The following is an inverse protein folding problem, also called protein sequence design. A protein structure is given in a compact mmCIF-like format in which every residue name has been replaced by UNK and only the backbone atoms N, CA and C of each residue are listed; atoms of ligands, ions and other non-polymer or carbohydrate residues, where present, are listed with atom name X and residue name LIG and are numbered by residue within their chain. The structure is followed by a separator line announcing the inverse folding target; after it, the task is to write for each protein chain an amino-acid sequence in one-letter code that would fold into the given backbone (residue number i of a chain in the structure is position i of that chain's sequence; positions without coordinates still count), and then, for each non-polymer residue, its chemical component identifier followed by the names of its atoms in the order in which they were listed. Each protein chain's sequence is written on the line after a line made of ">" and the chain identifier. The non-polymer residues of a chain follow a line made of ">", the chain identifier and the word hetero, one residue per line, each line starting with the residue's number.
data_IF_934269050757
#
_entry.id   IF_934269050757
#
_cell.length_a   1.000
_cell.length_b   1.000
_cell.length_c   1.000
_cell.angle_alpha   90.00
_cell.angle_beta   90.00
_cell.angle_gamma   90.00
#
_symmetry.space_group_name_H-M   'P 1'
#
loop_
_entity.id
_entity.type
_entity.pdbx_description
1 polymer ?
#
# COMPACT_ATOMS: atom_id res chain seq x y z
N UNK A 1 11.54 -21.52 -17.50
CA UNK A 1 10.28 -21.48 -16.86
C UNK A 1 10.17 -21.28 -15.79
N UNK A 2 9.37 -21.09 -14.96
CA UNK A 2 8.45 -20.58 -13.43
C UNK A 2 9.60 -19.17 -13.38
N UNK A 3 10.32 -18.26 -13.87
CA UNK A 3 10.33 -16.80 -13.10
C UNK A 3 10.68 -16.00 -13.71
N UNK A 4 9.66 -15.87 -15.06
CA UNK A 4 9.43 -14.80 -15.66
C UNK A 4 7.99 -14.29 -16.22
N UNK A 5 7.29 -15.08 -14.70
CA UNK A 5 5.95 -14.53 -14.80
C UNK A 5 5.53 -13.84 -13.05
N UNK A 6 6.52 -13.64 -12.75
CA UNK A 6 6.05 -12.87 -11.18
C UNK A 6 6.73 -11.84 -11.46
N UNK A 7 6.73 -11.13 -13.25
CA UNK A 7 7.20 -9.54 -13.03
C UNK A 7 6.12 -9.00 -13.66
N UNK A 8 4.52 -9.67 -13.59
CA UNK A 8 4.03 -8.74 -14.43
C UNK A 8 2.77 -8.18 -13.49
N UNK A 9 2.80 -8.43 -12.41
CA UNK A 9 1.65 -7.83 -11.42
C UNK A 9 2.12 -6.83 -10.49
N UNK A 10 3.68 -6.65 -10.02
CA UNK A 10 4.58 -5.69 -9.66
C UNK A 10 4.67 -4.15 -10.26
N UNK A 11 4.67 -4.57 -11.67
CA UNK A 11 4.69 -3.43 -13.29
C UNK A 11 4.14 -2.81 -13.51
N UNK A 12 2.20 -3.12 -13.48
CA UNK A 12 1.48 -2.40 -13.91
C UNK A 12 1.43 -1.09 -13.20
N UNK A 13 1.39 -1.17 -11.63
CA UNK A 13 0.92 0.02 -11.16
C UNK A 13 2.43 1.12 -10.84
N UNK A 14 3.23 0.36 -11.36
CA UNK A 14 4.94 0.98 -11.92
C UNK A 14 4.75 1.05 -13.24
N UNK A 15 4.40 1.44 -14.35
CA UNK A 15 4.78 0.93 -15.77
C UNK A 15 5.03 2.23 -16.33
N UNK A 16 4.71 3.46 -15.41
CA UNK A 16 6.13 5.07 -15.43
C UNK A 16 7.12 5.23 -14.92
N UNK A 17 7.47 4.16 -13.77
CA UNK A 17 8.46 3.93 -13.08
C UNK A 17 9.38 3.16 -13.20
N UNK A 18 9.39 2.31 -13.63
CA UNK A 18 9.79 0.57 -13.99
C UNK A 18 10.90 0.82 -14.93
N UNK A 19 11.46 1.95 -15.02
CA UNK A 19 13.39 1.56 -16.16
C UNK A 19 14.13 1.74 -14.86
N UNK A 20 15.29 0.73 -14.75
CA UNK A 20 16.39 0.03 -13.85
C UNK A 20 17.17 1.65 -13.06
N UNK A 21 16.62 2.59 -13.71
CA UNK A 21 17.45 3.41 -12.80
C UNK A 21 16.72 3.69 -11.72
N UNK A 22 15.25 3.82 -11.88
CA UNK A 22 13.83 4.09 -10.63
C UNK A 22 13.97 2.66 -9.20
N UNK A 23 14.64 1.45 -10.13
CA UNK A 23 14.97 0.56 -8.89
C UNK A 23 16.12 0.92 -8.04
N UNK A 24 17.22 1.54 -9.01
CA UNK A 24 18.36 1.65 -8.24
C UNK A 24 18.39 2.66 -7.14
N UNK A 25 17.23 3.36 -7.58
CA UNK A 25 17.25 4.56 -6.40
C UNK A 25 16.70 3.60 -5.27
N UNK A 26 15.37 3.33 -5.44
CA UNK A 26 14.62 2.87 -4.68
C UNK A 26 15.01 1.47 -3.92
N UNK A 27 16.55 0.69 -4.53
CA UNK A 27 17.29 0.19 -3.23
C UNK A 27 18.29 1.47 -2.59
N UNK A 28 18.69 2.58 -3.06
CA UNK A 28 19.57 3.22 -2.19
C UNK A 28 18.75 4.05 -1.13
N UNK A 29 17.19 4.44 -1.54
CA UNK A 29 15.77 4.63 -0.55
C UNK A 29 15.81 3.65 0.53
N UNK A 30 15.74 2.54 0.44
CA UNK A 30 15.80 1.43 1.33
C UNK A 30 17.26 1.52 2.37
N UNK A 31 18.13 1.66 1.60
CA UNK A 31 19.23 1.48 2.16
C UNK A 31 19.23 2.47 3.22
N UNK A 32 18.91 3.88 2.52
CA UNK A 32 19.00 4.70 3.56
C UNK A 32 18.13 5.04 4.31
N UNK A 33 17.17 4.25 4.55
CA UNK A 33 15.98 4.38 5.51
C UNK A 33 16.67 3.46 6.84
N UNK A 34 16.22 4.00 8.27
CA UNK A 34 16.74 3.31 9.44
C UNK A 34 16.31 2.30 9.76
N UNK A 35 15.07 2.21 9.34
CA UNK A 35 13.71 1.16 9.57
C UNK A 35 14.43 -0.56 8.63
N UNK A 36 14.04 0.20 7.43
CA UNK A 36 14.34 -0.66 6.47
C UNK A 36 15.57 -1.39 6.08
N UNK A 37 16.87 -0.47 6.55
CA UNK A 37 18.04 -1.06 6.72
C UNK A 37 18.45 -1.88 7.44
N UNK A 38 17.48 -2.10 8.86
CA UNK A 38 17.49 -3.06 9.98
C UNK A 38 17.02 -4.25 9.44
N UNK A 39 16.34 -3.93 8.73
CA UNK A 39 15.17 -5.36 8.33
C UNK A 39 16.04 -5.78 7.32
N UNK A 40 16.58 -5.38 6.45
CA UNK A 40 17.52 -6.15 5.18
C UNK A 40 18.42 -6.79 5.99
N UNK A 41 19.42 -6.06 6.73
CA UNK A 41 20.22 -7.01 7.60
C UNK A 41 19.46 -7.76 8.51
N UNK A 42 18.13 -7.97 9.64
CA UNK A 42 17.63 -9.13 9.56
C UNK A 42 17.37 -10.13 8.32
N UNK A 43 16.98 -9.86 7.90
CA UNK A 43 16.30 -10.91 6.52
C UNK A 43 17.83 -11.40 6.08
N UNK A 44 18.92 -11.03 6.13
CA UNK A 44 20.27 -11.17 5.55
C UNK A 44 21.02 -12.07 6.72
N UNK A 45 21.30 -11.52 7.71
CA UNK A 45 21.90 -12.76 9.00
C UNK A 45 20.92 -13.15 9.61
N UNK A 46 19.67 -13.12 9.57
CA UNK A 46 18.82 -14.00 10.48
C UNK A 46 18.09 -12.97 11.69
N UNK A 47 16.90 -13.48 11.86
CA UNK A 47 16.13 -12.50 13.16
C UNK A 47 16.46 -12.80 14.01
N UNK A 48 16.55 -12.42 15.02
CA UNK A 48 16.20 -12.33 16.37
C UNK A 48 15.34 -13.39 16.67
N UNK A 49 15.61 -14.12 17.75
CA UNK A 49 14.06 -15.06 18.36
C UNK A 49 13.46 -13.74 18.72
N UNK A 50 13.33 -13.09 19.63
CA UNK A 50 12.88 -11.97 20.79
C UNK A 50 13.50 -10.68 19.86
N UNK A 51 12.60 -9.40 19.44
CA UNK A 51 12.69 -8.70 19.21
C UNK A 51 13.30 -7.83 20.43
N UNK A 52 14.37 -7.03 20.46
CA UNK A 52 14.69 -6.10 21.55
C UNK A 52 13.63 -5.09 21.56
N UNK A 53 13.10 -4.98 22.84
CA UNK A 53 12.08 -3.80 23.65
C UNK A 53 11.95 -2.39 23.43
N UNK A 54 13.67 -1.75 22.73
CA UNK A 54 14.02 -1.25 22.24
C UNK A 54 13.76 -0.78 20.53
N UNK A 55 13.27 -1.43 19.88
CA UNK A 55 13.64 -1.28 18.23
C UNK A 55 11.75 -1.52 17.86
N UNK A 56 11.25 -0.77 18.63
CA UNK A 56 9.30 -0.91 17.93
C UNK A 56 8.86 -0.72 17.28
N UNK A 57 9.51 -0.15 16.14
CA UNK A 57 9.98 0.67 14.75
C UNK A 57 9.80 -0.70 14.08
N UNK A 58 10.79 -1.83 14.61
CA UNK A 58 10.62 -3.38 13.59
C UNK A 58 9.80 -3.79 14.01
N UNK A 59 8.37 -4.10 14.51
CA UNK A 59 7.73 -4.99 15.19
C UNK A 59 6.83 -5.03 14.03
N UNK A 60 6.17 -4.12 13.41
CA UNK A 60 4.95 -4.75 12.38
C UNK A 60 6.17 -5.32 11.04
N UNK A 61 7.37 -5.53 11.11
CA UNK A 61 8.12 -6.33 9.92
C UNK A 61 8.86 -7.30 10.48
N UNK A 62 9.10 -7.39 11.91
CA UNK A 62 9.05 -8.79 12.72
C UNK A 62 7.98 -10.08 13.13
N UNK A 63 6.68 -9.44 12.63
CA UNK A 63 5.57 -10.06 13.14
C UNK A 63 5.38 -10.37 11.67
N UNK A 64 5.15 -9.99 10.29
CA UNK A 64 5.59 -10.83 9.51
C UNK A 64 6.57 -11.03 8.74
N UNK A 65 7.79 -11.84 9.35
CA UNK A 65 8.97 -11.61 8.97
C UNK A 65 9.34 -13.09 7.98
N UNK A 66 8.70 -14.17 8.32
CA UNK A 66 8.77 -15.01 7.29
C UNK A 66 8.17 -14.84 5.71
N UNK A 67 7.43 -13.95 5.50
CA UNK A 67 7.00 -13.63 4.14
C UNK A 67 7.94 -11.88 3.45
N UNK A 68 9.25 -11.93 4.50
CA UNK A 68 10.00 -10.99 4.02
C UNK A 68 11.14 -11.67 3.60
N UNK A 69 11.25 -10.93 2.34
CA UNK A 69 12.75 -11.21 1.20
C UNK A 69 13.12 -10.33 0.52
N UNK A 70 14.11 -10.50 -0.10
CA UNK A 70 14.86 -9.73 -1.01
C UNK A 70 15.13 -9.93 -2.58
N UNK A 71 14.60 -9.51 -3.56
CA UNK A 71 14.66 -9.56 -5.02
C UNK A 71 15.55 -8.47 -5.55
N UNK A 72 16.73 -8.94 -5.91
CA UNK A 72 18.20 -7.85 -6.45
C UNK A 72 18.21 -6.85 -5.65
N UNK A 73 18.15 -7.23 -3.61
CA UNK A 73 18.77 -6.44 -3.09
C UNK A 73 17.16 -5.57 -2.31
N UNK A 74 16.19 -5.64 -3.36
CA UNK A 74 15.26 -4.82 -3.10
C UNK A 74 14.23 -5.60 -1.90
N UNK A 75 14.04 -5.47 -0.93
CA UNK A 75 13.01 -5.68 0.07
C UNK A 75 11.37 -6.01 -0.26
N UNK A 76 11.54 -6.93 -0.40
CA UNK A 76 9.84 -7.28 -0.85
C UNK A 76 9.18 -8.08 0.95
N UNK A 77 7.96 -7.76 0.67
CA UNK A 77 6.89 -8.64 1.49
C UNK A 77 5.92 -9.70 0.47
N UNK A 78 6.10 -11.04 0.45
CA UNK A 78 6.11 -11.63 -0.05
C UNK A 78 6.33 -11.34 -1.74
N UNK A 79 5.62 -11.21 -2.73
CA UNK A 79 5.59 -10.09 -4.01
C UNK A 79 5.73 -8.67 -4.24
N UNK A 80 5.60 -8.04 -3.27
CA UNK A 80 5.09 -6.66 -3.00
C UNK A 80 6.74 -6.13 -2.39
N UNK A 81 6.74 -4.99 -3.07
CA UNK A 81 7.77 -3.60 -2.87
C UNK A 81 7.65 -3.23 -1.30
N UNK A 82 8.47 -3.24 -0.66
CA UNK A 82 8.39 -2.23 0.46
C UNK A 82 9.18 -0.81 0.77
N UNK A 83 8.01 -0.37 0.76
CA UNK A 83 7.75 1.52 0.34
C UNK A 83 8.89 1.75 1.65
N UNK A 84 10.38 2.69 1.36
CA UNK A 84 10.93 3.79 2.08
C UNK A 84 10.16 4.73 3.07
N UNK A 85 10.54 5.23 3.69
CA UNK A 85 9.10 6.15 4.68
C UNK A 85 9.05 7.71 3.96
N UNK A 86 10.02 7.54 3.39
CA UNK A 86 10.18 9.23 2.35
C UNK A 86 9.91 8.85 1.14
N UNK A 87 9.62 7.68 0.56
CA UNK A 87 9.12 7.31 -1.04
C UNK A 87 7.29 7.39 -0.60
N UNK A 88 6.46 7.04 0.44
CA UNK A 88 5.43 6.60 0.77
C UNK A 88 4.03 7.79 0.42
N UNK A 89 4.47 8.93 0.52
CA UNK A 89 4.15 10.43 -0.45
C UNK A 89 3.75 9.79 -1.57
N UNK A 90 5.04 10.03 -2.31
CA UNK A 90 4.81 10.01 -3.62
C UNK A 90 4.26 8.55 -3.99
N UNK A 91 4.23 7.54 -3.49
CA UNK A 91 3.11 5.92 -3.97
C UNK A 91 2.07 6.58 -3.56
N UNK A 92 1.68 7.21 -2.07
CA UNK A 92 0.14 7.10 -2.03
C UNK A 92 -1.00 8.25 -3.23
N UNK A 93 0.17 9.00 -3.56
CA UNK A 93 -0.60 10.35 -4.90
C UNK A 93 -0.86 8.89 -5.92
N UNK A 94 -0.05 8.31 -6.68
CA UNK A 94 0.38 7.54 -7.37
C UNK A 94 -1.29 6.03 -7.19
N UNK A 95 -1.50 6.11 -6.30
CA UNK A 95 -2.57 4.96 -5.83
C UNK A 95 -3.49 5.68 -5.92
N UNK A 96 -4.04 6.79 -5.48
CA UNK A 96 -4.95 7.72 -5.61
C UNK A 96 -5.31 8.32 -6.84
N UNK A 97 -4.45 7.96 -8.09
CA UNK A 97 -4.28 8.86 -9.26
C UNK A 97 -5.91 8.71 -9.90
N UNK A 98 -6.59 9.38 -10.07
CA UNK A 98 -7.69 9.07 -10.56
C UNK A 98 -9.04 8.97 -9.73
N UNK A 99 -8.84 9.16 -8.64
CA UNK A 99 -10.05 9.05 -7.85
C UNK A 99 -10.85 7.74 -7.76
N UNK A 100 -10.37 6.95 -7.61
CA UNK A 100 -11.34 6.01 -8.16
C UNK A 100 -12.07 5.47 -6.68
N UNK A 101 -11.91 5.64 -5.65
CA UNK A 101 -12.34 5.57 -4.43
C UNK A 101 -11.73 4.11 -3.89
N UNK A 102 -12.11 4.18 -2.44
CA UNK A 102 -11.43 3.63 -1.21
C UNK A 102 -11.05 1.79 -1.78
N UNK A 103 -11.72 1.22 -2.30
CA UNK A 103 -11.72 -0.04 -2.92
C UNK A 103 -10.32 -0.81 -3.66
N UNK A 104 -10.65 0.41 -5.00
CA UNK A 104 -9.39 0.69 -6.29
C UNK A 104 -8.32 0.71 -5.72
N UNK A 105 -8.33 1.83 -4.88
CA UNK A 105 -6.83 2.62 -4.04
C UNK A 105 -6.04 1.42 -3.46
N UNK A 106 -6.90 0.75 -2.39
CA UNK A 106 -6.40 -0.02 -1.77
C UNK A 106 -6.31 -1.70 -2.98
N UNK A 107 -7.07 -2.41 -3.59
CA UNK A 107 -6.85 -2.98 -4.40
C UNK A 107 -5.16 -2.81 -5.27
N UNK A 108 -5.14 -1.36 -5.70
CA UNK A 108 -3.69 -1.16 -6.37
C UNK A 108 -2.50 -0.78 -5.69
N UNK A 109 -2.59 -0.70 -4.58
CA UNK A 109 -1.52 -0.89 -3.23
C UNK A 109 -1.41 -2.39 -2.81
N UNK A 110 -2.44 -3.03 -2.84
CA UNK A 110 -2.20 -4.65 -2.51
C UNK A 110 -1.92 -5.68 -3.55
N UNK A 111 -1.68 -4.84 -4.41
CA UNK A 111 -1.16 -5.76 -5.90
C UNK A 111 0.59 -5.39 -5.67
N UNK A 112 1.24 -4.36 -5.26
CA UNK A 112 2.49 -4.13 -5.66
C UNK A 112 3.21 -3.99 -4.79
N UNK A 113 2.81 -3.12 -3.31
CA UNK A 113 3.68 -2.51 -2.64
C UNK A 113 2.68 -2.82 -1.13
N UNK A 114 4.09 -2.58 -0.17
CA UNK A 114 3.50 -2.69 1.69
C UNK A 114 4.56 -2.01 2.19
N UNK A 115 3.97 -1.19 3.42
CA UNK A 115 4.58 -0.79 4.20
C UNK A 115 3.33 -0.82 5.87
N UNK A 116 3.89 -0.95 7.13
CA UNK A 116 3.36 -0.93 8.10
C UNK A 116 1.74 0.56 8.03
N UNK A 117 1.04 -0.12 8.33
CA UNK A 117 -0.30 0.95 8.56
C UNK A 117 -0.78 1.70 7.11
N UNK A 118 0.12 1.20 5.72
CA UNK A 118 -0.42 1.68 4.56
C UNK A 118 -1.89 1.52 4.18
N UNK A 119 -2.98 0.36 4.66
CA UNK A 119 -4.40 0.60 4.14
C UNK A 119 -4.83 1.62 5.35
N UNK A 120 -4.80 1.98 6.22
CA UNK A 120 -5.23 3.49 6.91
C UNK A 120 -4.55 4.70 6.12
N UNK A 121 -3.69 4.61 5.74
CA UNK A 121 -3.05 6.02 5.11
C UNK A 121 -3.54 6.11 3.83
N UNK A 122 -4.11 4.58 3.01
CA UNK A 122 -4.91 4.90 1.67
C UNK A 122 -6.39 5.08 2.68
N UNK A 123 -6.88 5.31 3.43
CA UNK A 123 -8.16 5.56 3.88
C UNK A 123 -8.46 7.29 4.26
N UNK A 124 -7.30 7.58 5.10
CA UNK A 124 -7.41 8.58 5.16
C UNK A 124 -7.29 10.05 4.13
N UNK A 125 -6.21 9.18 3.15
CA UNK A 125 -6.03 10.14 1.68
C UNK A 125 -7.68 10.34 1.05
N UNK A 126 -8.11 8.97 0.94
CA UNK A 126 -9.19 9.31 0.37
C UNK A 126 -10.66 9.70 0.99
N UNK A 127 -10.35 9.70 1.96
CA UNK A 127 -11.27 10.46 2.94
C UNK A 127 -11.45 12.27 2.73
N UNK A 128 -10.11 12.41 3.09
CA UNK A 128 -9.53 13.74 2.30
C UNK A 128 -9.57 14.50 1.27
N UNK A 129 -9.73 13.58 0.08
CA UNK A 129 -10.31 13.72 -1.53
C UNK A 129 -11.18 14.40 -1.46
N UNK A 130 -11.75 15.83 -2.13
CA UNK A 130 -13.11 16.33 -2.16
C UNK A 130 -13.40 15.58 -3.64
N UNK A 131 -12.80 14.89 -4.52
CA UNK A 131 -13.61 14.13 -6.16
C UNK A 131 -13.97 12.85 -5.44
N UNK A 132 -12.90 12.52 -4.53
CA UNK A 132 -14.00 11.24 -4.13
C UNK A 132 -14.92 11.38 -2.83
N UNK A 133 -15.04 12.35 -2.14
CA UNK A 133 -16.43 12.15 -1.32
C UNK A 133 -17.55 12.40 -2.44
N UNK A 134 -17.18 13.18 -3.53
CA UNK A 134 -17.92 14.12 -4.68
C UNK A 134 -18.89 12.28 -4.88
N UNK A 135 -18.12 11.47 -5.70
CA UNK A 135 -18.53 10.10 -6.20
C UNK A 135 -18.80 9.28 -5.45
N UNK A 136 -18.77 9.31 -4.16
CA UNK A 136 -19.04 8.51 -2.90
C UNK A 136 -20.21 9.09 -2.75
N UNK A 137 -20.82 10.38 -2.98
CA UNK A 137 -22.37 10.31 -2.38
C UNK A 137 -23.12 10.46 -3.68
N UNK A 138 -22.76 10.59 -4.98
CA UNK A 138 -23.47 9.89 -5.77
C UNK A 138 -24.13 8.57 -5.96
N UNK A 139 -23.00 7.68 -5.44
CA UNK A 139 -23.17 6.48 -5.45
C UNK A 139 -23.91 5.69 -3.66
N UNK A 140 -24.49 6.56 -3.53
CA UNK A 140 -26.12 6.42 -2.60
C UNK A 140 -26.95 6.30 -2.81
N UNK A 141 -27.85 5.14 -3.77
CA UNK A 141 -28.92 5.18 -4.25
C UNK A 141 -29.92 6.04 -3.68
N UNK A 142 -30.35 7.28 -4.39
CA UNK A 142 -31.55 7.86 -3.43
C UNK A 142 -32.83 7.02 -2.98
N UNK A 143 -32.63 6.40 -3.09
CA UNK A 143 -33.71 4.68 -2.35
C UNK A 143 -34.25 4.80 -1.28
N UNK A 144 -33.99 5.68 -0.27
CA UNK A 144 -34.97 5.73 0.85
C UNK A 144 -35.36 7.00 1.12
N UNK A 145 -35.34 8.16 0.54
CA UNK A 145 -36.36 9.52 0.39
C UNK A 145 -37.92 9.52 0.19
N UNK A 146 -38.27 8.59 -0.02
CA UNK A 146 -39.80 9.05 -0.59
C UNK A 146 -40.76 7.49 -0.31
N UNK A 147 -40.83 7.25 1.05
CA UNK A 147 -41.54 6.54 1.16
C UNK A 147 -42.67 6.74 2.77
N UNK A 148 -42.60 7.61 3.01
CA UNK A 148 -43.00 8.42 4.24
C UNK A 148 -44.07 9.27 4.01
N UNK A 149 -44.54 9.77 3.07
CA UNK A 149 -45.47 11.03 2.55
C UNK A 149 -46.56 10.18 2.20
N UNK A 150 -46.75 8.93 1.38
CA UNK A 150 -48.15 8.24 0.12
C UNK A 150 -49.07 7.33 1.25
N UNK A 151 -48.77 7.16 2.84
CA UNK A 151 -49.69 6.32 3.47
C UNK A 151 -51.07 6.92 4.80
N UNK A 152 -50.78 8.55 4.75
CA UNK A 152 -51.47 9.22 5.56
C UNK A 152 -52.54 9.81 4.88
N UNK A 153 -53.25 9.54 3.44
CA UNK A 153 -54.67 10.39 2.97
C UNK A 153 -54.77 9.76 1.99
N UNK A 154 -55.39 8.76 2.44
CA UNK A 154 -57.59 8.12 1.82
C UNK A 154 -58.10 7.45 2.51
N UNK A 155 -59.34 7.40 3.08
CA UNK A 155 -60.04 6.46 3.53
C UNK A 155 -60.18 6.64 5.03
#
# INVERSE_FOLDING_TARGET
>A
MFMEEVELFAVSALHNTATSPRLKELKVQQENDEVISRVLQYVRSGWPTYLPSHEILLRPYFECRSRLSTIDDILVLDSRIVIPHAERLAVLDKIHSGHLGITKCRSRAAQSVWWPNMSQQIAEMVKKCESCRKESNVQQPLSFVLSFLVVLGKN
#
